data_IF_518751806331
#
_entry.id   IF_518751806331
#
_cell.length_a   1.000
_cell.length_b   1.000
_cell.length_c   1.000
_cell.angle_alpha   90.00
_cell.angle_beta   90.00
_cell.angle_gamma   90.00
#
_symmetry.space_group_name_H-M   'P 1'
#
loop_
_entity.id
_entity.type
_entity.pdbx_description
1 polymer ?
#
# COMPACT_ATOMS: atom_id res chain seq x y z
N UNK A 1 6.89 -49.50 4.50
CA UNK A 1 6.29 -47.97 5.96
C UNK A 1 6.65 -47.10 4.89
N UNK A 2 5.82 -46.28 4.61
CA UNK A 2 6.07 -45.19 3.79
C UNK A 2 6.10 -44.13 4.84
N UNK A 3 7.01 -43.05 5.54
CA UNK A 3 6.62 -42.19 6.03
C UNK A 3 5.49 -40.93 5.56
N UNK A 4 4.62 -40.99 5.94
CA UNK A 4 3.82 -39.63 5.23
C UNK A 4 4.08 -38.28 5.28
N UNK A 5 4.30 -37.73 4.23
CA UNK A 5 4.49 -36.50 3.72
C UNK A 5 3.43 -35.23 4.84
N UNK A 6 4.22 -34.61 5.73
CA UNK A 6 3.89 -33.95 6.75
C UNK A 6 3.25 -33.03 5.80
N UNK A 7 2.15 -32.33 5.24
CA UNK A 7 1.73 -31.53 4.60
C UNK A 7 1.71 -30.16 5.19
N UNK A 8 3.17 -29.70 4.36
CA UNK A 8 3.14 -28.36 4.76
C UNK A 8 2.20 -26.89 4.31
N UNK A 9 1.75 -27.42 4.16
CA UNK A 9 0.09 -26.54 4.04
C UNK A 9 0.72 -25.31 5.11
N UNK A 10 0.26 -23.95 4.21
CA UNK A 10 0.52 -22.94 5.63
C UNK A 10 -0.25 -22.53 6.42
N UNK A 11 -0.20 -22.58 7.56
CA UNK A 11 -1.27 -22.18 8.40
C UNK A 11 -1.93 -21.20 8.11
N UNK A 12 -3.14 -21.14 8.43
CA UNK A 12 -4.67 -20.37 7.93
C UNK A 12 -4.08 -18.68 8.91
N UNK A 13 -4.34 -17.80 8.05
CA UNK A 13 -4.02 -16.69 9.00
C UNK A 13 -4.32 -16.28 10.26
N UNK A 14 -5.40 -16.72 10.53
CA UNK A 14 -5.98 -16.45 11.67
C UNK A 14 -5.64 -17.12 12.89
N UNK A 15 -4.92 -18.10 12.07
CA UNK A 15 -4.17 -19.08 13.15
C UNK A 15 -2.69 -18.63 14.04
N UNK A 16 -2.43 -18.28 12.76
CA UNK A 16 -1.05 -17.14 12.88
C UNK A 16 -1.64 -15.91 13.87
N UNK A 17 -2.57 -15.18 13.49
CA UNK A 17 -2.76 -14.05 14.40
C UNK A 17 -2.89 -14.51 15.78
N UNK A 18 -3.55 -15.48 16.44
CA UNK A 18 -4.10 -15.96 17.14
C UNK A 18 -2.71 -16.39 18.26
N UNK A 19 -1.50 -17.52 17.69
CA UNK A 19 -0.40 -17.79 18.00
C UNK A 19 0.44 -16.51 18.32
N UNK A 20 0.72 -15.66 17.70
CA UNK A 20 1.85 -14.84 17.15
C UNK A 20 0.85 -13.55 17.04
N UNK A 21 0.28 -12.65 18.73
CA UNK A 21 -0.20 -11.22 18.50
C UNK A 21 0.59 -10.46 18.82
N UNK A 22 2.12 -10.77 18.83
CA UNK A 22 3.55 -9.83 18.82
C UNK A 22 3.80 -9.71 17.40
N UNK A 23 3.51 -9.82 16.60
CA UNK A 23 3.82 -9.46 14.83
C UNK A 23 3.65 -8.14 14.57
N UNK A 24 5.03 -7.57 14.14
CA UNK A 24 5.27 -6.42 13.72
C UNK A 24 5.10 -6.46 12.09
N UNK A 25 5.39 -7.46 11.46
CA UNK A 25 5.55 -7.37 10.13
C UNK A 25 5.22 -8.58 8.97
N UNK A 26 4.40 -8.62 8.71
CA UNK A 26 3.86 -9.87 7.51
C UNK A 26 4.11 -9.37 6.32
N UNK A 27 4.07 -10.45 5.49
CA UNK A 27 4.10 -10.55 4.03
C UNK A 27 3.53 -11.46 3.45
N UNK A 28 2.80 -11.17 2.01
CA UNK A 28 1.76 -12.24 1.93
C UNK A 28 1.75 -12.71 0.78
N UNK A 29 1.70 -13.63 -0.05
CA UNK A 29 1.62 -13.94 -1.96
C UNK A 29 0.65 -14.33 -2.11
N UNK A 30 0.39 -13.75 -3.43
CA UNK A 30 -1.13 -13.67 -3.97
C UNK A 30 -1.87 -14.96 -4.20
N UNK A 31 -1.10 -16.11 -4.40
CA UNK A 31 -1.94 -17.45 -4.44
C UNK A 31 -2.68 -18.05 -2.96
N UNK A 32 -2.55 -16.96 -2.12
CA UNK A 32 -3.22 -17.78 -0.71
C UNK A 32 -3.99 -16.50 -0.02
N UNK A 33 -4.05 -15.02 -0.44
CA UNK A 33 -5.10 -14.33 0.25
C UNK A 33 -6.07 -13.67 -0.39
N UNK A 34 -7.19 -13.42 0.45
CA UNK A 34 -8.15 -12.86 -0.08
C UNK A 34 -8.89 -11.97 1.19
N UNK A 35 -9.97 -11.09 0.74
CA UNK A 35 -10.67 -10.29 2.14
C UNK A 35 -10.80 -11.18 3.23
N UNK A 36 -10.86 -12.09 3.16
CA UNK A 36 -11.50 -12.52 4.65
C UNK A 36 -9.69 -12.78 5.53
N UNK A 37 -9.03 -13.69 4.52
CA UNK A 37 -7.89 -13.68 5.44
C UNK A 37 -7.11 -11.93 5.81
N UNK A 38 -7.50 -11.42 5.48
CA UNK A 38 -6.66 -9.74 5.72
C UNK A 38 -7.95 -9.04 6.99
N UNK A 39 -9.34 -9.27 6.62
CA UNK A 39 -9.83 -9.25 7.93
C UNK A 39 -9.35 -9.81 9.08
N UNK A 40 -8.99 -11.41 9.36
CA UNK A 40 -8.16 -12.05 10.10
C UNK A 40 -6.91 -11.02 10.73
N UNK A 41 -6.12 -10.60 10.10
CA UNK A 41 -4.72 -9.37 10.04
C UNK A 41 -5.48 -8.27 11.06
N UNK A 42 -6.93 -7.74 11.06
CA UNK A 42 -7.11 -6.54 11.41
C UNK A 42 -7.05 -6.80 13.00
N UNK A 43 -7.26 -8.14 13.41
CA UNK A 43 -7.06 -8.15 14.76
C UNK A 43 -5.25 -7.96 15.83
N UNK A 44 -4.21 -7.89 14.47
CA UNK A 44 -2.63 -7.77 15.24
C UNK A 44 -2.77 -5.76 15.53
N UNK A 45 -3.26 -5.98 16.43
CA UNK A 45 -2.59 -3.99 16.95
C UNK A 45 -1.07 -3.65 17.29
N UNK A 46 -0.49 -4.89 16.62
CA UNK A 46 1.06 -4.51 16.93
C UNK A 46 1.50 -4.41 15.42
N UNK A 47 1.01 -4.89 14.36
CA UNK A 47 1.43 -4.91 12.73
C UNK A 47 1.81 -3.56 12.30
N UNK A 48 3.47 -3.11 12.55
CA UNK A 48 3.37 -2.15 11.62
C UNK A 48 4.15 -2.03 9.96
N UNK A 49 4.15 -3.17 9.44
CA UNK A 49 4.39 -3.57 8.13
C UNK A 49 3.54 -4.34 7.93
N UNK A 50 2.77 -4.41 6.61
CA UNK A 50 2.12 -5.05 5.55
C UNK A 50 2.73 -5.06 4.11
N UNK A 51 3.30 -6.10 3.64
CA UNK A 51 3.08 -6.36 2.24
C UNK A 51 2.21 -7.50 1.90
N UNK A 52 1.25 -7.19 0.92
CA UNK A 52 0.89 -7.88 -0.24
C UNK A 52 1.44 -7.50 -1.74
N UNK A 53 1.85 -9.33 -1.87
CA UNK A 53 2.63 -9.62 -3.44
C UNK A 53 1.21 -10.20 -4.52
N UNK A 54 1.23 -9.85 -5.48
CA UNK A 54 0.41 -10.28 -6.61
C UNK A 54 -1.08 -10.79 -5.97
N UNK A 55 -1.39 -9.93 -5.25
CA UNK A 55 -2.32 -9.71 -3.97
C UNK A 55 -3.92 -9.79 -4.99
N UNK A 56 -4.04 -10.99 -6.18
CA UNK A 56 -5.16 -10.97 -7.83
C UNK A 56 -6.93 -10.61 -6.49
N UNK A 57 -6.60 -11.64 -5.49
CA UNK A 57 -8.20 -11.74 -4.57
C UNK A 57 -8.69 -11.16 -3.49
N UNK A 58 -7.97 -10.21 -3.65
CA UNK A 58 -7.34 -8.97 -2.45
C UNK A 58 -8.69 -7.50 -3.39
N UNK A 59 -9.54 -7.16 -2.88
CA UNK A 59 -10.84 -5.54 -3.00
C UNK A 59 -10.37 -4.75 -2.52
N UNK A 60 -11.31 -3.81 -2.62
CA UNK A 60 -11.13 -2.37 -1.61
C UNK A 60 -12.00 -2.89 -0.51
N UNK A 61 -12.54 -4.21 -0.14
CA UNK A 61 -12.70 -4.86 1.34
C UNK A 61 -11.70 -5.23 2.24
N UNK A 62 -11.02 -6.01 1.38
CA UNK A 62 -9.51 -6.15 2.47
C UNK A 62 -8.75 -4.80 2.97
N UNK A 63 -8.87 -3.92 1.90
CA UNK A 63 -8.01 -3.09 2.49
C UNK A 63 -8.63 -2.17 3.36
N UNK A 64 -9.70 -2.00 3.25
CA UNK A 64 -11.04 -1.53 4.36
C UNK A 64 -10.52 -2.02 5.63
N UNK A 65 -10.30 -3.47 5.67
CA UNK A 65 -9.94 -4.23 6.88
C UNK A 65 -8.57 -3.86 7.61
N UNK A 66 -7.27 -3.67 6.52
CA UNK A 66 -6.52 -3.18 6.78
C UNK A 66 -6.07 -1.92 7.42
N UNK A 67 -6.93 -1.10 6.99
CA UNK A 67 -6.72 0.37 7.08
C UNK A 67 -7.78 0.01 8.68
N UNK A 68 -7.92 -0.49 9.60
CA UNK A 68 -8.53 -0.89 10.79
C UNK A 68 -7.32 -0.96 11.44
N UNK A 69 -5.86 -1.05 11.18
CA UNK A 69 -5.23 -1.48 12.51
C UNK A 69 -3.92 0.49 12.34
N UNK A 70 -4.28 0.60 13.37
CA UNK A 70 -3.33 1.75 13.66
C UNK A 70 -1.81 2.26 13.67
N UNK A 71 -1.37 0.76 14.07
CA UNK A 71 0.07 1.05 14.08
C UNK A 71 0.68 0.46 12.92
N UNK A 72 -0.17 0.75 11.95
CA UNK A 72 0.96 0.67 10.24
C UNK A 72 1.60 1.32 10.14
N UNK A 73 2.70 1.63 10.09
CA UNK A 73 3.79 2.47 9.32
C UNK A 73 4.11 2.21 7.90
N UNK A 74 4.36 0.89 7.20
CA UNK A 74 4.43 0.41 6.12
C UNK A 74 3.18 -0.46 5.34
N UNK A 75 2.81 -0.05 4.31
CA UNK A 75 2.12 -0.77 3.80
C UNK A 75 2.30 -0.65 2.01
N UNK A 76 2.65 -2.22 1.50
CA UNK A 76 2.83 -2.32 0.16
C UNK A 76 1.78 -3.23 -0.44
N UNK A 77 0.80 -2.61 -1.28
CA UNK A 77 -0.05 -3.47 -2.40
C UNK A 77 0.72 -3.37 -3.68
N UNK A 78 0.60 -5.38 -4.56
CA UNK A 78 0.90 -4.93 -4.87
C UNK A 78 0.15 -6.01 -6.21
N UNK A 79 0.11 -5.57 -7.22
CA UNK A 79 -1.18 -6.88 -8.11
C UNK A 79 -2.54 -7.29 -7.43
N UNK A 80 -3.49 -6.50 -6.87
CA UNK A 80 -4.36 -6.35 -6.32
C UNK A 80 -6.02 -6.13 -7.14
N UNK A 81 -7.00 -5.54 -6.54
CA UNK A 81 -8.17 -4.79 -7.10
C UNK A 81 -8.46 -3.83 -6.64
N UNK A 82 -7.56 -3.75 -5.69
CA UNK A 82 -7.94 -1.76 -4.75
C UNK A 82 -8.44 -0.72 -6.18
N UNK A 83 -9.30 0.23 -5.91
CA UNK A 83 -9.61 1.26 -6.34
C UNK A 83 -9.05 2.47 -5.58
N UNK A 84 -9.08 3.79 -6.27
CA UNK A 84 -9.38 5.21 -5.32
C UNK A 84 -10.18 5.11 -4.27
N UNK A 85 -11.27 4.28 -4.37
CA UNK A 85 -12.27 4.51 -3.29
C UNK A 85 -11.69 3.78 -2.15
N UNK A 86 -11.08 3.25 -1.93
CA UNK A 86 -10.57 2.73 -0.77
C UNK A 86 -9.17 2.86 -0.16
N UNK A 87 -8.32 3.78 -1.15
CA UNK A 87 -7.21 4.25 -0.76
C UNK A 87 -7.40 5.74 -0.24
N UNK A 88 -8.40 6.16 -0.46
CA UNK A 88 -9.09 7.03 0.55
C UNK A 88 -9.12 6.82 2.45
N UNK A 89 -9.20 5.54 2.56
CA UNK A 89 -9.05 5.07 3.52
C UNK A 89 -7.81 5.29 4.10
N UNK A 90 -6.91 4.64 3.64
CA UNK A 90 -5.38 4.30 4.20
C UNK A 90 -4.66 5.89 4.69
N UNK A 91 -5.27 6.88 3.86
CA UNK A 91 -5.49 8.83 4.33
C UNK A 91 -5.55 9.04 5.89
N UNK A 92 -6.34 8.01 6.15
CA UNK A 92 -6.87 8.15 8.11
C UNK A 92 -5.98 6.93 8.72
N UNK A 93 -4.63 6.29 8.15
CA UNK A 93 -3.43 6.04 8.86
C UNK A 93 -2.77 7.05 9.71
N UNK A 94 -2.85 7.18 10.92
CA UNK A 94 -2.14 7.97 11.56
C UNK A 94 -0.76 8.16 11.47
N UNK A 95 -0.11 6.74 11.40
CA UNK A 95 1.30 6.93 11.61
C UNK A 95 1.95 6.31 10.73
N UNK A 96 1.71 6.37 9.34
CA UNK A 96 1.61 5.41 8.12
C UNK A 96 2.90 6.46 6.80
N UNK A 97 4.28 6.23 6.81
CA UNK A 97 5.47 6.59 6.58
C UNK A 97 5.92 5.98 5.14
N UNK A 98 5.54 4.90 5.22
CA UNK A 98 5.67 4.69 3.62
C UNK A 98 4.29 3.79 2.78
N UNK A 99 4.30 4.28 2.04
CA UNK A 99 2.62 3.63 1.23
C UNK A 99 3.37 3.33 -0.94
N UNK A 100 3.61 1.73 -0.68
CA UNK A 100 3.96 1.41 -2.20
C UNK A 100 2.61 0.71 -2.82
N UNK A 101 1.97 0.98 -4.08
CA UNK A 101 0.97 0.55 -4.56
C UNK A 101 1.40 0.21 -5.90
N UNK A 102 1.84 -0.91 -6.45
CA UNK A 102 2.01 -1.45 -7.69
C UNK A 102 0.75 -2.74 -8.49
N UNK A 103 0.05 -2.01 -9.48
CA UNK A 103 -0.07 -2.70 -10.50
C UNK A 103 -1.66 -2.72 -10.01
N UNK A 104 -2.12 -1.86 -9.46
CA UNK A 104 -3.55 -1.61 -8.95
C UNK A 104 -4.43 -0.78 -9.99
N UNK A 105 -6.14 -0.21 -8.99
CA UNK A 105 -6.47 0.07 -9.90
C UNK A 105 -7.11 1.50 -9.56
N UNK A 106 -5.81 1.84 -9.94
CA UNK A 106 -5.58 3.10 -9.11
C UNK A 106 -5.09 4.44 -10.20
N UNK A 107 -5.65 5.82 -9.81
CA UNK A 107 -5.47 7.21 -10.58
C UNK A 107 -5.62 7.80 -10.02
N UNK A 108 -5.90 9.05 -10.95
CA UNK A 108 -5.22 10.07 -9.93
C UNK A 108 -6.28 10.98 -8.63
N UNK A 109 -7.44 10.29 -9.00
CA UNK A 109 -8.25 10.29 -8.43
C UNK A 109 -7.90 9.59 -6.72
N UNK A 110 -7.27 8.92 -6.66
CA UNK A 110 -7.10 8.24 -4.91
C UNK A 110 -6.10 9.40 -4.20
N UNK A 111 -5.89 10.72 -4.58
CA UNK A 111 -5.86 11.93 -3.65
C UNK A 111 -6.53 12.87 -3.87
N UNK A 112 -7.47 12.37 -3.97
CA UNK A 112 -9.10 13.26 -4.17
C UNK A 112 -9.45 13.23 -2.94
N UNK A 113 -9.43 14.57 -1.94
CA UNK A 113 -9.57 14.56 -0.34
C UNK A 113 -9.00 14.11 0.64
N UNK A 114 -6.97 13.59 0.22
CA UNK A 114 -6.58 13.24 0.64
C UNK A 114 -5.93 14.72 1.69
N UNK A 115 -5.43 14.24 3.32
CA UNK A 115 -5.25 15.71 3.55
C UNK A 115 -4.07 15.91 3.11
N UNK A 116 -3.04 17.52 3.75
CA UNK A 116 -1.90 17.48 2.95
C UNK A 116 -0.95 17.30 4.13
N UNK A 117 -1.47 17.46 5.49
CA UNK A 117 -0.94 17.26 7.08
C UNK A 117 -0.48 15.62 7.29
N UNK A 118 -0.64 14.97 6.62
CA UNK A 118 -0.13 13.95 6.86
C UNK A 118 1.63 13.16 7.09
N UNK A 119 1.90 12.07 7.71
CA UNK A 119 2.76 11.41 8.35
C UNK A 119 3.95 11.07 6.85
N UNK A 120 3.06 11.14 5.66
CA UNK A 120 3.90 10.33 4.80
C UNK A 120 5.60 10.50 4.29
N UNK A 121 5.88 9.59 4.63
CA UNK A 121 7.57 10.31 4.27
C UNK A 121 7.62 9.76 2.47
N UNK A 122 7.23 8.12 2.29
CA UNK A 122 7.55 7.50 1.21
C UNK A 122 6.43 7.90 0.05
N UNK A 123 6.14 7.48 -0.82
CA UNK A 123 5.19 7.19 -1.81
C UNK A 123 5.95 6.94 -3.25
N UNK A 124 5.43 5.51 -3.53
CA UNK A 124 5.98 4.82 -4.68
C UNK A 124 4.68 4.23 -5.47
N UNK A 125 4.52 5.00 -6.16
CA UNK A 125 3.27 4.59 -7.20
C UNK A 125 3.99 3.42 -8.42
N UNK A 126 3.41 2.64 -9.38
CA UNK A 126 4.04 1.90 -9.70
C UNK A 126 2.64 0.72 -10.67
N UNK A 127 2.73 1.06 -12.15
CA UNK A 127 1.88 0.13 -13.32
C UNK A 127 0.56 0.53 -12.71
N UNK A 128 -0.02 1.78 -12.65
CA UNK A 128 -1.02 2.10 -12.33
C UNK A 128 -1.48 3.22 -13.24
N UNK A 129 -2.60 3.72 -13.13
CA UNK A 129 -3.06 4.99 -14.30
C UNK A 129 -3.01 6.44 -13.40
N UNK A 130 -2.01 6.51 -12.64
CA UNK A 130 -1.42 8.02 -12.65
C UNK A 130 -0.92 9.02 -13.92
N UNK A 131 -0.90 10.38 -13.75
CA UNK A 131 -0.65 11.26 -15.05
C UNK A 131 -0.43 12.72 -14.25
N UNK A 132 -0.33 13.76 -14.94
CA UNK A 132 0.32 14.71 -14.14
C UNK A 132 -0.33 15.40 -13.51
N UNK A 133 -1.64 15.16 -13.33
CA UNK A 133 -2.72 16.02 -12.38
C UNK A 133 -2.15 15.46 -10.91
N UNK A 134 -1.75 14.38 -10.76
CA UNK A 134 -1.30 13.74 -9.12
C UNK A 134 -0.04 15.45 -8.56
N UNK A 135 0.77 15.73 -9.25
CA UNK A 135 1.53 16.80 -9.83
C UNK A 135 0.99 17.75 -8.35
N UNK A 136 0.28 18.45 -8.57
CA UNK A 136 -0.33 19.37 -7.54
C UNK A 136 -1.05 19.21 -6.48
N UNK A 137 -1.74 17.55 -6.42
CA UNK A 137 -1.47 16.91 -5.06
C UNK A 137 -1.00 17.21 -4.00
N UNK A 138 0.35 16.21 -4.84
CA UNK A 138 1.84 15.78 -3.92
C UNK A 138 2.46 16.61 -3.60
N UNK A 139 2.60 17.64 -4.77
CA UNK A 139 3.30 19.36 -4.37
C UNK A 139 3.30 19.65 -2.80
N UNK A 140 1.45 19.56 -2.62
CA UNK A 140 1.07 19.97 -1.10
C UNK A 140 1.76 18.90 0.01
N UNK A 141 2.10 17.40 -0.33
CA UNK A 141 2.52 16.90 0.85
C UNK A 141 3.49 17.05 1.28
N UNK A 142 3.81 18.23 2.06
CA UNK A 142 5.33 18.32 2.21
C UNK A 142 6.12 17.67 3.34
N UNK A 143 5.57 16.05 4.10
CA UNK A 143 6.30 15.60 4.82
C UNK A 143 6.67 14.48 3.63
N UNK A 144 6.77 14.88 2.54
CA UNK A 144 7.30 13.86 1.21
C UNK A 144 8.66 13.70 1.33
N UNK A 145 9.70 13.15 1.15
CA UNK A 145 11.05 13.02 0.92
C UNK A 145 11.49 11.92 -0.27
N UNK A 146 10.32 11.13 -0.70
CA UNK A 146 10.83 9.91 -2.09
C UNK A 146 9.33 9.95 -2.64
N UNK A 147 9.03 10.09 -3.66
CA UNK A 147 8.27 10.04 -4.86
C UNK A 147 8.73 9.20 -5.78
N UNK A 148 7.91 7.95 -5.81
CA UNK A 148 8.67 7.03 -7.11
C UNK A 148 7.07 6.80 -7.81
N UNK A 149 7.39 7.20 -9.28
CA UNK A 149 5.76 7.15 -10.20
C UNK A 149 6.36 6.21 -11.92
N UNK A 150 6.75 5.00 -11.29
CA UNK A 150 7.45 3.75 -12.14
C UNK A 150 6.34 3.49 -13.48
N UNK A 151 6.28 3.47 -14.60
CA UNK A 151 5.56 2.93 -15.30
C UNK A 151 4.48 3.23 -15.44
N UNK A 152 4.08 4.92 -15.06
CA UNK A 152 3.00 5.49 -15.04
C UNK A 152 2.71 6.63 -16.35
N UNK A 153 2.08 6.85 -16.31
CA UNK A 153 1.22 8.27 -17.37
C UNK A 153 1.86 9.58 -17.30
N UNK A 154 3.03 9.46 -16.03
CA UNK A 154 3.39 11.03 -15.93
C UNK A 154 4.63 11.47 -16.49
N UNK A 155 4.44 12.41 -17.13
CA UNK A 155 5.38 13.13 -18.36
C UNK A 155 6.27 13.65 -17.52
N UNK A 156 7.53 14.67 -18.45
CA UNK A 156 8.78 14.94 -17.72
C UNK A 156 8.18 16.34 -17.55
N UNK A 157 6.89 17.16 -17.91
CA UNK A 157 6.55 17.99 -17.57
C UNK A 157 5.86 18.14 -15.89
N UNK A 158 5.09 16.96 -16.14
CA UNK A 158 4.74 16.71 -14.66
C UNK A 158 5.96 16.39 -13.28
N UNK A 159 7.34 15.49 -14.17
CA UNK A 159 8.11 15.23 -12.95
C UNK A 159 8.96 16.89 -12.71
N UNK A 160 9.18 17.55 -13.79
CA UNK A 160 9.94 18.74 -13.52
C UNK A 160 8.95 19.58 -12.60
N UNK A 161 7.55 19.57 -12.55
CA UNK A 161 6.52 20.62 -11.73
C UNK A 161 7.14 20.05 -10.05
N UNK A 162 6.92 18.40 -9.90
CA UNK A 162 7.04 18.15 -8.70
C UNK A 162 8.43 18.42 -8.05
N UNK A 163 9.28 18.09 -9.03
CA UNK A 163 10.65 18.76 -8.32
C UNK A 163 11.19 20.45 -8.58
N UNK A 164 10.34 21.20 -8.84
CA UNK A 164 10.36 22.74 -8.76
C UNK A 164 9.51 22.81 -7.48
N UNK A 165 7.89 22.15 -6.72
CA UNK A 165 7.38 22.52 -5.88
C UNK A 165 8.27 22.19 -4.73
N UNK A 166 8.89 20.98 -4.77
CA UNK A 166 9.39 19.97 -3.69
C UNK A 166 10.75 19.52 -3.99
N UNK A 167 11.82 21.13 -4.06
CA UNK A 167 13.08 20.52 -4.15
C UNK A 167 13.87 19.89 -3.31
N UNK A 168 13.52 19.60 -2.34
CA UNK A 168 14.04 18.91 -0.97
C UNK A 168 13.71 17.25 -0.60
N UNK A 169 12.42 17.08 -1.93
CA UNK A 169 11.88 15.67 -2.07
C UNK A 169 12.91 15.07 -3.48
N UNK A 170 12.89 13.93 -3.19
CA UNK A 170 13.73 13.25 -4.38
C UNK A 170 12.61 12.17 -5.15
N UNK A 171 12.49 12.64 -6.27
CA UNK A 171 11.42 12.55 -7.36
C UNK A 171 11.45 11.94 -8.56
N UNK A 172 11.31 10.88 -9.07
CA UNK A 172 12.00 9.95 -9.91
C UNK A 172 10.68 9.07 -10.63
N UNK A 173 10.44 9.56 -11.74
CA UNK A 173 9.13 8.74 -12.89
C UNK A 173 10.53 7.58 -13.85
N UNK A 174 10.16 6.50 -13.79
CA UNK A 174 10.84 5.60 -14.39
C UNK A 174 9.86 5.12 -15.64
N UNK A 175 9.46 5.43 -17.01
CA UNK A 175 9.05 4.83 -18.00
C UNK A 175 8.88 3.30 -18.03
#
# INVERSE_FOLDING_TARGET
MTFGQESTAPLPIETICRQFPSITAIGLDGDCVDDRALEGLSSLSNLESLTLSDATSVTDVGLRHICRIPSLRTLTISGSQVTDDAVGDIWKLPHLKRLILRGNKVSDEMLDGAPYDLTLEELEIADCGVTDRVADHLARMTSLKTILLNRTAVTEDGLETLKTQLPSCFVQVIP
#
